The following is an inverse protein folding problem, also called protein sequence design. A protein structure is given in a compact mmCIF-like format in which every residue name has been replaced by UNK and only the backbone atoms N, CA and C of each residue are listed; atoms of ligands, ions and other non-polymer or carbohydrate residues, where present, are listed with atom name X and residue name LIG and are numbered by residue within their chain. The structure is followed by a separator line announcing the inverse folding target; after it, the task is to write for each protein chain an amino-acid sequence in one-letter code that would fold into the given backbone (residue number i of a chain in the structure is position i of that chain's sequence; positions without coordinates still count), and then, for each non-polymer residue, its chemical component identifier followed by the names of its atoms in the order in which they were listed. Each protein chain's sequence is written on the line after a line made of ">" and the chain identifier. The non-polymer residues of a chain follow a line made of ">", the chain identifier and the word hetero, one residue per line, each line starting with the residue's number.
data_IF_077716144289
#
_entry.id   IF_077716144289
#
_cell.length_a   1.000
_cell.length_b   1.000
_cell.length_c   1.000
_cell.angle_alpha   90.00
_cell.angle_beta   90.00
_cell.angle_gamma   90.00
#
_symmetry.space_group_name_H-M   'P 1'
#
loop_
_entity.id
_entity.type
_entity.pdbx_description
1 polymer ?
#
# COMPACT_ATOMS: atom_id res chain seq x y z
N UNK A 1 4.20 -11.43 -10.07
CA UNK A 1 5.81 -11.43 -9.76
C UNK A 1 6.25 -10.46 -8.67
N UNK A 2 7.34 -10.44 -7.96
CA UNK A 2 8.04 -9.67 -7.19
C UNK A 2 6.98 -9.71 -5.66
N UNK A 3 6.55 -10.75 -5.02
CA UNK A 3 5.42 -10.97 -4.25
C UNK A 3 6.05 -10.60 -2.82
N UNK A 4 7.46 -10.46 -2.80
CA UNK A 4 8.01 -10.01 -1.78
C UNK A 4 7.57 -8.42 -0.99
N UNK A 5 7.02 -7.59 -2.36
CA UNK A 5 6.72 -6.27 -2.28
C UNK A 5 5.16 -6.22 -1.39
N UNK A 6 5.06 -7.29 -1.50
CA UNK A 6 3.15 -7.34 -1.38
C UNK A 6 2.97 -5.92 -0.07
N UNK A 7 3.82 -6.52 0.94
CA UNK A 7 3.22 -5.97 2.21
C UNK A 7 3.44 -4.25 1.69
N UNK A 8 4.56 -3.80 0.75
CA UNK A 8 5.15 -2.44 0.82
C UNK A 8 4.05 -2.01 0.31
N UNK A 9 3.62 -2.21 -0.74
CA UNK A 9 2.74 -2.42 -2.21
C UNK A 9 1.35 -1.80 -1.23
N UNK A 10 0.88 -2.51 -0.38
CA UNK A 10 -0.24 -2.93 0.63
C UNK A 10 0.12 -1.51 0.94
N UNK A 11 0.84 -1.21 2.23
CA UNK A 11 0.66 -0.52 3.04
C UNK A 11 1.30 1.26 2.17
N UNK A 12 1.66 1.54 1.00
CA UNK A 12 1.79 2.51 -0.08
C UNK A 12 0.14 2.35 -0.32
N UNK A 13 -0.71 1.71 -0.62
CA UNK A 13 -2.30 1.52 -0.98
C UNK A 13 -2.86 1.83 0.42
N UNK A 14 -2.41 1.68 1.68
CA UNK A 14 -3.13 2.23 2.78
C UNK A 14 -2.98 3.49 3.02
N UNK A 15 -1.79 4.03 2.86
CA UNK A 15 -1.42 5.17 3.37
C UNK A 15 -1.81 6.74 3.04
N UNK A 16 -1.88 7.39 3.98
CA UNK A 16 -2.15 8.80 3.10
C UNK A 16 -0.78 9.79 3.18
N UNK A 17 -0.71 10.16 2.02
CA UNK A 17 0.08 10.82 1.48
C UNK A 17 0.07 12.36 1.14
N UNK A 18 -0.25 13.41 2.21
CA UNK A 18 -0.69 14.87 1.43
C UNK A 18 0.00 15.85 1.20
N UNK A 19 0.45 16.23 0.01
CA UNK A 19 1.46 17.63 -0.01
C UNK A 19 0.40 18.87 -0.13
N UNK A 20 1.13 19.90 0.13
CA UNK A 20 0.68 21.22 0.19
C UNK A 20 0.19 21.44 -1.24
N UNK A 21 0.99 21.29 -2.41
CA UNK A 21 0.67 21.33 -3.31
C UNK A 21 -0.80 20.73 -4.03
N UNK A 22 -0.98 19.49 -3.39
CA UNK A 22 -2.47 18.93 -3.67
C UNK A 22 -3.48 19.61 -3.42
N UNK A 23 -3.30 20.03 -1.62
CA UNK A 23 -4.32 20.30 -0.78
C UNK A 23 -4.72 22.34 -1.96
N UNK A 24 -3.34 22.57 -2.01
CA UNK A 24 -3.73 24.06 -2.92
C UNK A 24 -4.98 23.93 -4.20
N UNK A 25 -3.95 22.83 -4.99
CA UNK A 25 -5.02 22.27 -6.45
C UNK A 25 -5.97 22.01 -5.88
N UNK A 26 -6.79 21.78 -5.18
CA UNK A 26 -7.70 20.82 -4.28
C UNK A 26 -8.80 22.36 -3.63
N UNK A 27 -7.91 23.73 -3.69
CA UNK A 27 -7.94 24.67 -2.92
C UNK A 27 -8.61 24.03 -1.03
N UNK A 28 -8.10 23.28 -0.49
CA UNK A 28 -8.58 22.62 0.83
C UNK A 28 -7.35 23.18 1.54
N UNK A 29 -7.59 23.63 2.69
CA UNK A 29 -6.74 24.41 3.54
C UNK A 29 -6.48 23.22 4.72
N UNK A 30 -5.12 22.81 4.69
CA UNK A 30 -4.80 21.80 5.79
C UNK A 30 -5.32 22.15 7.21
N UNK A 31 -5.08 21.31 8.35
CA UNK A 31 -5.75 21.78 10.11
C UNK A 31 -4.55 23.12 10.53
N UNK A 32 -5.33 23.54 11.11
CA UNK A 32 -4.49 24.67 12.10
C UNK A 32 -3.11 24.12 12.78
N UNK A 33 -3.21 23.01 13.62
CA UNK A 33 -2.83 22.86 13.59
C UNK A 33 -1.61 21.51 13.01
N UNK A 34 -1.07 21.56 12.01
CA UNK A 34 -0.15 20.52 11.08
C UNK A 34 0.85 19.71 11.85
N UNK A 35 1.37 19.88 12.65
CA UNK A 35 2.53 19.13 13.92
C UNK A 35 1.48 18.21 14.91
N UNK A 36 0.14 18.01 14.77
CA UNK A 36 -0.49 17.27 15.71
C UNK A 36 -1.34 16.66 15.13
N UNK A 37 -1.03 14.90 15.10
CA UNK A 37 -1.81 13.83 14.60
C UNK A 37 -3.31 14.08 15.00
N UNK A 38 -3.52 14.09 15.87
CA UNK A 38 -5.01 14.53 16.24
C UNK A 38 -5.99 15.85 15.37
N UNK A 39 -4.62 16.84 14.97
CA UNK A 39 -5.50 18.05 14.14
C UNK A 39 -5.83 17.53 12.89
N UNK A 40 -5.41 16.44 12.48
CA UNK A 40 -5.50 15.97 10.92
C UNK A 40 -6.75 14.62 11.01
N UNK A 41 -6.51 14.03 12.68
CA UNK A 41 -7.90 13.35 12.57
C UNK A 41 -9.18 14.25 12.48
N UNK A 42 -9.26 15.13 13.15
CA UNK A 42 -10.44 16.34 13.19
C UNK A 42 -11.03 17.07 12.26
N UNK A 43 -9.88 17.00 11.02
CA UNK A 43 -9.80 17.76 9.98
C UNK A 43 -9.86 16.27 8.99
N UNK A 44 -10.12 15.15 8.91
CA UNK A 44 -10.27 14.60 7.68
C UNK A 44 -11.60 14.48 7.46
N UNK A 45 -12.56 13.66 8.88
CA UNK A 45 -13.92 13.67 7.89
C UNK A 45 -14.86 14.90 7.54
N UNK A 46 -14.92 15.95 8.14
CA UNK A 46 -15.57 17.14 7.59
C UNK A 46 -14.63 17.63 5.71
N UNK A 47 -13.38 17.57 6.18
CA UNK A 47 -12.49 17.80 4.37
C UNK A 47 -13.36 16.54 3.17
N UNK A 48 -13.41 14.49 3.72
CA UNK A 48 -13.37 14.10 2.83
C UNK A 48 -15.29 14.59 2.47
N UNK A 49 -15.99 14.94 3.38
CA UNK A 49 -17.24 15.46 3.24
C UNK A 49 -17.13 16.76 1.82
N UNK A 50 -17.16 17.75 1.91
CA UNK A 50 -16.38 18.77 0.90
C UNK A 50 -15.81 18.19 -0.07
N UNK A 51 -14.55 17.63 0.02
CA UNK A 51 -14.03 16.79 -1.58
C UNK A 51 -15.06 15.98 -1.71
N UNK A 52 -16.09 15.06 -1.20
CA UNK A 52 -16.85 14.58 -1.90
C UNK A 52 -17.68 14.86 -2.86
N UNK A 53 -18.37 16.34 -2.03
CA UNK A 53 -19.43 16.81 -2.65
C UNK A 53 -18.83 17.74 -3.72
N UNK A 54 -17.86 17.82 -3.74
CA UNK A 54 -17.38 18.86 -5.11
C UNK A 54 -16.82 17.72 -5.97
N UNK A 55 -16.94 16.42 -5.79
CA UNK A 55 -16.32 15.39 -6.40
C UNK A 55 -17.66 15.33 -7.73
N UNK A 56 -18.93 15.17 -6.47
CA UNK A 56 -19.84 14.72 -7.30
C UNK A 56 -20.48 15.87 -8.30
N UNK A 57 -20.23 17.33 -7.67
CA UNK A 57 -20.78 18.33 -8.47
C UNK A 57 -19.44 18.61 -10.31
N UNK A 58 -18.53 17.97 -9.88
CA UNK A 58 -17.55 17.98 -11.29
C UNK A 58 -17.75 16.34 -12.17
N UNK A 59 -18.32 15.41 -11.23
CA UNK A 59 -19.07 14.21 -12.22
C UNK A 59 -20.33 14.59 -13.06
N UNK A 60 -21.32 15.34 -12.29
CA UNK A 60 -22.45 16.21 -13.03
C UNK A 60 -22.41 16.93 -14.21
N UNK A 61 -20.66 17.64 -13.79
CA UNK A 61 -20.42 18.59 -15.11
C UNK A 61 -20.45 17.35 -16.41
N UNK A 62 -19.36 16.08 -16.26
CA UNK A 62 -19.01 15.25 -17.18
C UNK A 62 -20.37 14.78 -17.70
N UNK A 63 -20.93 14.00 -17.04
CA UNK A 63 -22.46 13.71 -17.28
C UNK A 63 -23.31 14.68 -18.27
N UNK A 64 -22.95 15.82 -18.04
CA UNK A 64 -23.88 16.99 -19.06
C UNK A 64 -23.91 16.55 -20.09
N UNK A 65 -21.68 16.47 -20.74
CA UNK A 65 -21.49 16.38 -21.77
C UNK A 65 -21.73 14.84 -22.22
N UNK A 66 -21.69 13.67 -21.93
CA UNK A 66 -22.53 12.64 -21.92
C UNK A 66 -23.57 12.27 -22.67
N UNK A 67 -24.87 13.02 -22.16
CA UNK A 67 -26.14 12.83 -22.54
C UNK A 67 -26.16 13.44 -23.96
N UNK A 68 -25.01 14.60 -24.11
CA UNK A 68 -25.09 15.47 -25.83
C UNK A 68 -24.47 14.72 -26.32
N UNK A 69 -23.89 13.71 -26.17
CA UNK A 69 -23.18 12.94 -26.80
C UNK A 69 -21.71 13.76 -26.96
N UNK A 70 -21.21 14.48 -26.69
CA UNK A 70 -19.76 15.46 -26.82
C UNK A 70 -19.32 14.64 -25.66
N UNK A 71 -17.66 15.01 -26.08
CA UNK A 71 -16.61 14.86 -25.33
C UNK A 71 -15.88 16.16 -24.75
N UNK A 72 -16.08 15.58 -23.04
CA UNK A 72 -15.92 16.48 -22.03
C UNK A 72 -14.38 17.26 -22.13
N UNK A 73 -14.18 18.41 -21.83
CA UNK A 73 -12.88 19.26 -21.77
C UNK A 73 -11.83 18.57 -20.99
N UNK A 74 -10.57 18.16 -21.62
CA UNK A 74 -9.67 17.12 -20.71
C UNK A 74 -8.94 18.07 -19.75
N UNK A 75 -9.37 19.22 -19.02
CA UNK A 75 -9.07 20.11 -17.95
C UNK A 75 -10.12 19.75 -16.99
N UNK A 76 -11.21 19.38 -17.26
CA UNK A 76 -12.53 18.59 -16.50
C UNK A 76 -12.19 17.09 -16.40
N UNK A 77 -11.56 16.61 -16.62
CA UNK A 77 -11.22 14.93 -16.33
C UNK A 77 -10.08 15.31 -15.74
N UNK A 78 -9.01 16.06 -16.11
CA UNK A 78 -7.58 15.65 -15.29
C UNK A 78 -8.16 16.23 -13.68
N UNK A 79 -9.46 17.31 -13.63
CA UNK A 79 -9.57 17.99 -12.23
C UNK A 79 -10.54 16.62 -11.57
N UNK A 80 -11.12 15.79 -12.20
CA UNK A 80 -12.33 15.05 -11.43
C UNK A 80 -10.91 13.92 -11.32
N UNK A 81 -10.26 13.42 -11.97
CA UNK A 81 -9.39 12.21 -11.44
C UNK A 81 -8.31 12.99 -10.19
N UNK A 82 -8.34 14.06 -10.32
CA UNK A 82 -6.85 14.64 -8.74
C UNK A 82 -8.10 14.49 -7.72
N UNK A 83 -9.38 14.74 -7.54
CA UNK A 83 -10.38 15.06 -6.88
C UNK A 83 -10.40 13.43 -6.14
N UNK A 84 -11.01 12.91 -7.64
CA UNK A 84 -11.01 11.56 -6.88
C UNK A 84 -9.72 10.93 -6.18
N UNK A 85 -8.86 10.57 -6.54
CA UNK A 85 -7.57 10.09 -5.95
C UNK A 85 -7.58 10.84 -4.21
N UNK A 86 -7.78 11.79 -4.22
CA UNK A 86 -7.78 12.61 -3.22
C UNK A 86 -8.89 12.15 -2.38
N UNK A 87 -10.34 12.02 -2.48
CA UNK A 87 -11.48 11.40 -1.95
C UNK A 87 -10.69 10.18 -1.53
N UNK A 88 -10.52 9.08 -2.29
CA UNK A 88 -10.52 7.77 -1.94
C UNK A 88 -9.64 7.37 -1.02
N UNK A 89 -8.36 8.47 -1.14
CA UNK A 89 -7.06 8.19 0.20
C UNK A 89 -7.74 8.93 1.75
N UNK A 90 -8.41 10.26 1.41
CA UNK A 90 -8.98 10.35 2.21
C UNK A 90 -10.06 9.91 2.79
N UNK A 91 -10.78 9.39 2.77
CA UNK A 91 -11.96 8.31 2.97
C UNK A 91 -11.08 6.89 3.58
N UNK A 92 -10.42 6.00 2.88
CA UNK A 92 -9.41 5.02 3.42
C UNK A 92 -8.93 5.77 4.81
N UNK A 93 -8.13 6.79 5.07
CA UNK A 93 -7.81 6.98 5.96
C UNK A 93 -8.78 7.91 7.18
N UNK A 94 -9.71 8.41 6.87
CA UNK A 94 -10.85 8.53 8.10
C UNK A 94 -11.34 7.26 8.73
N UNK A 95 -11.72 6.01 7.55
CA UNK A 95 -12.24 5.09 7.96
C UNK A 95 -11.39 3.51 8.75
N UNK A 96 -10.11 4.00 8.76
CA UNK A 96 -9.16 2.94 9.28
C UNK A 96 -7.82 3.37 10.33
N UNK A 97 -7.93 4.71 10.15
CA UNK A 97 -6.88 5.32 11.13
C UNK A 97 -6.93 5.18 12.51
N UNK A 98 -6.42 4.53 13.04
CA UNK A 98 -6.10 3.61 14.39
C UNK A 98 -4.67 4.30 15.46
N UNK A 99 -4.74 4.06 16.74
CA UNK A 99 -4.06 4.56 17.67
C UNK A 99 -2.36 4.20 17.26
N UNK A 100 -2.73 2.70 16.18
CA UNK A 100 -1.21 2.33 15.60
C UNK A 100 -0.39 3.19 14.26
N UNK A 101 -1.46 4.07 13.46
CA UNK A 101 -0.79 4.80 12.70
C UNK A 101 0.48 6.15 13.35
N UNK A 102 1.46 5.93 12.46
CA UNK A 102 2.57 6.37 12.47
C UNK A 102 2.42 8.08 11.57
N UNK A 103 2.78 9.30 12.34
CA UNK A 103 2.41 10.28 11.32
C UNK A 103 3.87 10.89 11.36
N UNK A 104 4.22 11.52 9.83
CA UNK A 104 5.48 11.72 9.65
C UNK A 104 4.99 13.83 9.23
N UNK A 105 5.29 14.53 10.18
CA UNK A 105 4.79 15.56 10.13
C UNK A 105 5.74 16.83 10.41
N UNK A 106 6.68 16.57 10.22
CA UNK A 106 8.15 17.40 10.25
C UNK A 106 8.33 18.13 9.14
N UNK A 107 7.91 17.53 8.08
CA UNK A 107 8.02 18.50 6.41
C UNK A 107 6.70 19.54 6.40
N UNK A 108 6.96 21.00 6.02
CA UNK A 108 6.09 22.00 6.03
C UNK A 108 4.98 21.88 4.60
N UNK A 109 5.52 21.03 3.85
CA UNK A 109 5.45 20.75 2.35
C UNK A 109 4.91 19.12 2.25
N UNK A 110 4.87 18.06 3.20
CA UNK A 110 4.53 16.81 3.09
C UNK A 110 4.15 16.27 4.30
N UNK A 111 2.94 15.84 4.35
CA UNK A 111 1.88 15.10 5.44
C UNK A 111 1.85 13.65 4.93
N UNK A 112 2.98 12.49 5.95
CA UNK A 112 2.49 11.39 5.70
C UNK A 112 1.91 10.58 6.93
N UNK A 113 1.35 9.89 6.84
CA UNK A 113 0.03 8.81 7.60
C UNK A 113 0.32 7.26 7.19
N UNK A 114 0.61 6.53 7.85
CA UNK A 114 1.05 5.05 7.82
C UNK A 114 0.50 4.34 8.98
N UNK A 115 -0.15 3.32 8.38
CA UNK A 115 0.01 2.31 9.96
C UNK A 115 0.84 1.43 9.98
N UNK A 116 1.28 1.13 11.11
CA UNK A 116 2.51 0.22 11.51
C UNK A 116 2.37 -1.26 10.94
N UNK A 117 1.14 -2.08 10.74
CA UNK A 117 1.17 -3.07 10.17
C UNK A 117 0.49 -3.11 8.80
N UNK A 118 -0.33 -3.86 8.02
CA UNK A 118 -1.16 -3.99 7.31
C UNK A 118 -1.40 -4.95 7.04
N UNK A 119 -1.73 -5.91 8.24
CA UNK A 119 -2.30 -7.12 8.37
C UNK A 119 -3.63 -7.16 8.56
N UNK A 120 -4.41 -5.97 8.88
CA UNK A 120 -6.00 -6.30 8.73
C UNK A 120 -6.27 -5.93 7.12
N UNK A 121 -5.60 -5.36 6.32
CA UNK A 121 -6.18 -5.01 5.31
C UNK A 121 -5.66 -5.90 3.88
N UNK A 122 -4.69 -7.07 4.28
CA UNK A 122 -4.55 -8.22 3.90
C UNK A 122 -5.90 -8.75 2.51
N UNK A 123 -6.68 -8.81 3.03
CA UNK A 123 -8.30 -9.01 2.39
C UNK A 123 -7.88 -8.05 0.98
N UNK A 124 -7.64 -6.71 1.23
CA UNK A 124 -7.79 -6.46 -0.12
C UNK A 124 -6.75 -7.17 -1.04
N UNK A 125 -5.91 -7.98 -1.33
CA UNK A 125 -4.81 -8.52 -2.05
C UNK A 125 -5.85 -9.62 -2.57
N UNK A 126 -6.54 -10.39 -1.92
CA UNK A 126 -7.31 -11.17 -2.51
C UNK A 126 -8.95 -11.22 -2.76
N UNK A 127 -9.34 -10.11 -2.31
CA UNK A 127 -10.84 -10.05 -2.66
C UNK A 127 -11.84 -9.97 -4.06
N UNK A 128 -10.53 -10.02 -5.36
CA UNK A 128 -11.06 -9.75 -6.60
C UNK A 128 -10.68 -11.07 -7.20
N UNK A 129 -9.89 -11.32 -6.29
CA UNK A 129 -9.02 -12.84 -6.87
C UNK A 129 -9.59 -14.40 -7.33
N UNK A 130 -10.06 -15.53 -7.16
CA UNK A 130 -10.74 -16.68 -7.00
C UNK A 130 -9.53 -17.09 -6.36
N UNK A 131 -8.38 -17.32 -7.07
CA UNK A 131 -6.52 -17.34 -6.67
C UNK A 131 -6.07 -16.85 -7.43
N UNK A 132 -4.87 -16.12 -6.63
CA UNK A 132 -3.89 -15.32 -6.84
C UNK A 132 -2.21 -16.23 -6.76
N UNK A 133 -1.52 -15.99 -7.82
CA UNK A 133 -0.06 -16.35 -7.68
C UNK A 133 1.29 -15.13 -6.89
N UNK A 134 1.67 -15.55 -5.85
CA UNK A 134 2.51 -14.58 -5.47
C UNK A 134 4.40 -15.32 -5.71
N UNK A 135 4.56 -14.70 -6.76
CA UNK A 135 6.25 -14.90 -7.10
C UNK A 135 7.36 -13.81 -6.65
N UNK A 136 8.62 -15.05 -5.94
CA UNK A 136 9.37 -13.74 -5.62
C UNK A 136 11.00 -15.04 -5.44
N UNK A 137 11.71 -14.42 -6.15
CA UNK A 137 12.96 -15.12 -5.66
C UNK A 137 13.52 -14.62 -4.51
N UNK A 138 13.13 -13.66 -3.60
CA UNK A 138 14.04 -12.95 -2.69
C UNK A 138 12.88 -13.27 -1.40
N UNK A 139 11.62 -13.30 -1.41
CA UNK A 139 11.36 -14.01 0.37
C UNK A 139 11.79 -15.00 0.80
N UNK A 140 12.40 -14.28 2.41
CA UNK A 140 12.86 -15.30 3.02
C UNK A 140 12.53 -16.15 3.74
N UNK A 141 11.38 -15.63 5.05
CA UNK A 141 10.41 -16.13 5.60
C UNK A 141 9.13 -16.18 5.25
N UNK A 142 8.45 -17.15 4.60
CA UNK A 142 6.88 -17.13 3.82
C UNK A 142 6.03 -17.17 5.04
N UNK A 143 6.28 -17.26 5.93
CA UNK A 143 5.54 -17.39 7.63
C UNK A 143 5.23 -15.74 7.92
N UNK A 144 6.70 -15.34 7.95
CA UNK A 144 6.36 -14.06 8.44
C UNK A 144 5.88 -12.66 7.37
N UNK A 145 5.87 -13.24 6.14
CA UNK A 145 5.51 -12.36 4.97
C UNK A 145 3.87 -12.74 4.88
N UNK A 146 3.36 -13.80 5.38
CA UNK A 146 1.91 -14.14 5.61
C UNK A 146 1.63 -13.54 6.75
N UNK A 147 1.91 -13.68 7.77
CA UNK A 147 1.66 -12.61 9.15
C UNK A 147 1.54 -11.57 8.98
N UNK A 148 2.60 -10.69 8.06
CA UNK A 148 2.32 -9.69 7.99
C UNK A 148 1.41 -8.67 7.05
N UNK A 149 0.69 -9.70 6.27
CA UNK A 149 -0.33 -9.52 5.59
C UNK A 149 -1.61 -10.07 6.08
N UNK A 150 -1.67 -10.74 6.91
CA UNK A 150 -2.62 -11.27 7.82
C UNK A 150 -3.58 -12.39 7.24
N UNK A 151 -3.09 -13.03 6.14
CA UNK A 151 -3.22 -14.41 5.15
C UNK A 151 -2.73 -15.79 5.60
N UNK A 152 -1.68 -15.59 6.77
CA UNK A 152 -1.36 -16.62 7.19
C UNK A 152 -2.08 -18.25 7.30
N UNK A 153 -3.34 -18.21 7.27
CA UNK A 153 -4.35 -19.18 7.00
C UNK A 153 -4.91 -19.61 5.95
N UNK A 154 -4.46 -19.00 4.70
CA UNK A 154 -5.21 -18.79 3.45
C UNK A 154 -3.99 -19.19 2.06
N UNK A 155 -2.56 -19.44 3.06
CA UNK A 155 -1.36 -19.57 2.01
C UNK A 155 -1.15 -20.59 1.95
N UNK A 156 -0.34 -21.21 1.20
CA UNK A 156 0.40 -22.77 0.67
C UNK A 156 1.76 -22.34 -0.16
N UNK A 157 2.56 -22.04 0.83
CA UNK A 157 4.07 -22.14 -0.32
C UNK A 157 4.79 -23.37 -0.41
N UNK A 158 5.36 -23.35 -1.78
CA UNK A 158 6.25 -23.96 -2.67
C UNK A 158 7.57 -22.98 -3.53
N UNK A 159 8.29 -23.50 -2.65
CA UNK A 159 10.01 -24.07 -2.81
C UNK A 159 10.76 -24.57 -3.86
N UNK A 160 10.88 -23.97 -4.99
CA UNK A 160 11.68 -24.19 -6.21
C UNK A 160 13.21 -23.89 -5.91
N UNK A 161 13.87 -25.36 -6.11
CA UNK A 161 15.60 -25.07 -6.47
C UNK A 161 15.73 -24.56 -7.44
N UNK A 162 17.02 -23.74 -6.94
CA UNK A 162 17.67 -23.02 -8.48
C UNK A 162 18.26 -24.53 -9.35
N UNK A 163 17.99 -24.86 -10.14
CA UNK A 163 18.73 -25.09 -11.35
C UNK A 163 20.24 -25.19 -12.07
N UNK A 164 20.27 -23.68 -11.33
CA UNK A 164 21.91 -23.30 -11.42
C UNK A 164 23.02 -24.34 -10.69
N UNK A 165 23.63 -24.60 -11.22
CA UNK A 165 24.91 -25.62 -10.20
C UNK A 165 25.35 -24.64 -9.32
N UNK A 166 25.77 -25.17 -8.49
CA UNK A 166 25.91 -24.69 -7.08
C UNK A 166 27.76 -24.08 -7.08
N UNK A 167 28.36 -24.58 -8.07
CA UNK A 167 29.57 -24.36 -8.43
C UNK A 167 29.88 -23.16 -8.99
N UNK A 168 28.66 -23.15 -9.95
CA UNK A 168 28.86 -21.74 -10.85
C UNK A 168 28.51 -20.93 -9.88
N UNK A 169 27.78 -20.80 -8.39
CA UNK A 169 27.21 -19.55 -7.67
C UNK A 169 27.84 -19.36 -6.45
N UNK A 170 29.67 -19.29 -6.21
CA UNK A 170 29.71 -19.09 -5.27
C UNK A 170 29.85 -17.67 -3.98
N UNK A 171 28.63 -18.12 -3.08
CA UNK A 171 28.58 -17.08 -1.71
C UNK A 171 29.90 -16.85 -1.40
N UNK A 172 30.89 -15.50 -1.47
CA UNK A 172 31.72 -14.92 -1.25
C UNK A 172 31.29 -13.94 0.03
N UNK A 173 31.34 -14.72 1.46
CA UNK A 173 31.18 -13.54 2.40
C UNK A 173 33.00 -12.80 2.61
N UNK A 174 32.86 -11.73 2.51
CA UNK A 174 33.81 -10.98 2.43
C UNK A 174 33.70 -9.46 3.94
N UNK A 175 33.65 -10.16 5.25
CA UNK A 175 33.43 -8.86 6.33
C UNK A 175 34.18 -8.00 6.32
N UNK A 176 33.91 -6.34 6.34
CA UNK A 176 34.67 -5.41 6.29
C UNK A 176 34.93 -4.89 7.82
N UNK A 177 34.01 -5.52 8.77
CA UNK A 177 34.70 -5.63 9.99
C UNK A 177 33.95 -6.52 10.74
N UNK A 178 34.77 -7.60 11.97
CA UNK A 178 34.41 -8.15 12.60
C UNK A 178 33.81 -7.54 13.74
N UNK A 179 31.94 -7.30 14.37
CA UNK A 179 31.34 -7.89 15.08
C UNK A 179 31.52 -9.20 15.88
N UNK A 180 31.98 -9.63 17.26
CA UNK A 180 32.36 -10.59 17.59
C UNK A 180 30.80 -11.33 17.82
N UNK A 181 29.80 -12.11 17.13
CA UNK A 181 28.80 -12.45 17.69
C UNK A 181 28.55 -14.02 16.27
N UNK A 182 29.35 -15.09 16.92
CA UNK A 182 29.82 -15.87 16.01
C UNK A 182 29.14 -17.06 15.71
N UNK A 183 27.52 -16.80 16.86
CA UNK A 183 26.27 -17.90 16.19
C UNK A 183 25.27 -18.02 15.10
N UNK A 184 25.06 -16.91 14.72
CA UNK A 184 23.85 -17.10 13.96
C UNK A 184 23.44 -17.71 11.86
N UNK A 185 24.68 -17.25 11.87
CA UNK A 185 24.46 -17.25 10.18
C UNK A 185 24.56 -18.52 9.50
N UNK A 186 24.58 -19.45 10.04
CA UNK A 186 24.13 -20.88 9.00
C UNK A 186 23.40 -21.53 8.25
N UNK A 187 22.44 -20.59 8.53
CA UNK A 187 20.99 -20.94 8.36
C UNK A 187 20.23 -20.53 6.67
N UNK A 188 20.59 -19.26 6.76
CA UNK A 188 19.84 -18.50 5.28
C UNK A 188 20.84 -18.36 3.48
N UNK A 189 20.98 -19.94 3.14
CA UNK A 189 21.35 -20.11 1.81
C UNK A 189 20.39 -20.58 1.13
N UNK A 190 19.46 -20.21 0.17
CA UNK A 190 19.10 -21.00 -0.81
C UNK A 190 17.62 -21.12 -0.99
N UNK A 191 16.33 -20.30 -1.62
CA UNK A 191 15.66 -20.05 -2.53
C UNK A 191 14.80 -19.18 -2.85
N UNK A 192 14.36 -19.78 -4.13
CA UNK A 192 13.50 -18.72 -5.26
C UNK A 192 12.00 -19.58 -4.68
N UNK A 193 10.93 -18.32 -4.83
CA UNK A 193 9.86 -19.05 -4.30
C UNK A 193 8.47 -19.05 -5.39
N UNK A 194 7.28 -19.66 -5.53
CA UNK A 194 6.36 -19.75 -6.64
C UNK A 194 5.68 -20.17 -5.48
N UNK A 195 4.49 -18.95 -5.55
CA UNK A 195 3.14 -19.51 -4.26
C UNK A 195 1.87 -19.57 -4.91
N UNK A 196 1.33 -20.58 -5.82
CA UNK A 196 -0.11 -21.32 -5.95
C UNK A 196 -1.15 -20.73 -5.24
N UNK A 197 -1.96 -20.15 -4.78
CA UNK A 197 -3.51 -19.84 -4.49
C UNK A 197 -4.38 -20.98 -5.05
N UNK A 198 -4.58 -21.90 -4.48
CA UNK A 198 -5.95 -22.60 -4.69
C UNK A 198 -6.88 -22.96 -3.12
N UNK A 199 -8.10 -22.74 -3.43
CA UNK A 199 -9.16 -22.77 -2.18
C UNK A 199 -9.10 -24.08 -2.06
N UNK A 200 -9.25 -24.40 -0.47
CA UNK A 200 -9.45 -25.84 -0.42
C UNK A 200 -11.44 -26.31 -0.23
N UNK A 201 -11.66 -26.80 -0.86
CA UNK A 201 -13.08 -27.64 -1.31
C UNK A 201 -13.70 -28.12 0.67
N UNK A 202 -14.69 -27.71 1.10
CA UNK A 202 -15.43 -28.04 1.99
C UNK A 202 -15.96 -29.55 1.77
N UNK A 203 -15.06 -30.72 2.42
CA UNK A 203 -16.16 -31.82 2.51
C UNK A 203 -16.17 -32.07 3.73
#
# INVERSE_FOLDING_TARGET
>A
DEGDLAEDELMKFVSLKITKHQLEACRIEPPEYKTKFEAWLNWAEPTTRKVHDHLASLEANVESYLQLDAEPPATLMKEVLRYQRLSSKLSTFAEWVDETWIAELDNPERWEFKPTWVRREGHLLHQHGQRILAMSATMLNPGDWAWGLGIDDEVTFHRVPSYFPKENRPFIYMPAAFFLLLEYYSRLANSVHLCLLQPCCPH
#
